data_IF_561682121365
#
_entry.id   IF_561682121365
#
_cell.length_a   1.000
_cell.length_b   1.000
_cell.length_c   1.000
_cell.angle_alpha   90.00
_cell.angle_beta   90.00
_cell.angle_gamma   90.00
#
_symmetry.space_group_name_H-M   'P 1'
#
loop_
_entity.id
_entity.type
_entity.pdbx_description
1 polymer ?
#
# COMPACT_ATOMS: atom_id res chain seq x y z
N UNK A 1 -11.03 -22.53 8.00
CA UNK A 1 -9.75 -23.57 8.43
C UNK A 1 -8.59 -23.30 9.14
N UNK A 2 -7.91 -22.01 9.41
CA UNK A 2 -6.74 -21.68 10.53
C UNK A 2 -7.75 -21.56 11.92
N UNK A 3 -9.14 -20.47 11.97
CA UNK A 3 -9.90 -20.70 13.05
C UNK A 3 -10.49 -21.69 13.72
N UNK A 4 -10.65 -22.30 13.21
CA UNK A 4 -11.93 -23.20 13.17
C UNK A 4 -11.17 -24.82 13.39
N UNK A 5 -9.94 -25.02 13.54
CA UNK A 5 -9.08 -26.28 13.75
C UNK A 5 -7.43 -26.22 13.95
N UNK A 6 -7.48 -25.16 14.57
CA UNK A 6 -6.45 -25.42 14.92
C UNK A 6 -6.44 -23.93 16.34
N UNK A 7 -5.08 -24.04 17.30
CA UNK A 7 -5.05 -23.25 18.32
C UNK A 7 -4.34 -22.13 17.71
N UNK A 8 -4.74 -20.91 17.83
CA UNK A 8 -3.76 -19.56 17.62
C UNK A 8 -3.56 -18.93 18.75
N UNK A 9 -2.51 -18.33 18.68
CA UNK A 9 -2.14 -17.25 20.02
C UNK A 9 -1.89 -15.57 19.04
N UNK A 10 -2.41 -14.47 19.67
CA UNK A 10 -1.85 -13.31 19.76
C UNK A 10 -1.47 -12.85 21.09
N UNK A 11 -0.39 -12.03 20.94
CA UNK A 11 0.21 -10.79 21.65
C UNK A 11 -0.34 -9.54 21.59
N UNK A 12 -0.22 -8.32 22.52
CA UNK A 12 -0.59 -7.13 22.30
C UNK A 12 1.06 -7.17 22.10
N UNK A 13 1.46 -5.91 21.35
CA UNK A 13 2.72 -5.31 21.41
C UNK A 13 2.60 -3.96 22.48
N UNK A 14 3.02 -4.37 23.72
CA UNK A 14 2.61 -2.84 24.86
C UNK A 14 3.34 -1.81 24.17
N UNK A 15 4.88 -1.82 23.80
CA UNK A 15 6.18 -0.89 24.02
C UNK A 15 5.33 -0.25 22.66
N UNK A 16 5.41 1.50 22.93
CA UNK A 16 5.12 2.11 21.84
C UNK A 16 5.99 1.92 20.56
N UNK A 17 7.42 2.00 21.40
CA UNK A 17 8.77 2.00 20.19
C UNK A 17 8.45 0.95 19.18
N UNK A 18 8.19 -0.53 19.53
CA UNK A 18 7.90 -1.29 18.64
C UNK A 18 6.98 -1.45 17.82
N UNK A 19 5.37 -1.12 17.89
CA UNK A 19 4.65 -0.40 17.93
C UNK A 19 4.97 0.57 16.71
N UNK A 20 5.41 1.78 16.65
CA UNK A 20 5.79 1.97 15.80
C UNK A 20 6.88 1.95 14.79
N UNK A 21 7.80 1.18 14.94
CA UNK A 21 8.60 0.19 14.02
C UNK A 21 7.57 -1.08 12.97
N UNK A 22 6.82 -1.93 13.87
CA UNK A 22 5.91 -2.74 12.74
C UNK A 22 4.80 -2.08 11.94
N UNK A 23 4.09 -0.52 12.84
CA UNK A 23 3.38 0.19 11.62
C UNK A 23 4.13 0.37 10.51
N UNK A 24 5.83 1.27 10.89
CA UNK A 24 6.68 1.74 9.46
C UNK A 24 7.33 0.33 8.88
N UNK A 25 7.52 -0.88 9.54
CA UNK A 25 7.70 -1.87 8.21
C UNK A 25 6.23 -2.31 7.65
N UNK A 26 4.91 -2.09 8.36
CA UNK A 26 3.37 -2.63 7.18
C UNK A 26 3.38 -0.95 6.48
N UNK A 27 3.63 0.13 6.58
CA UNK A 27 3.75 1.04 6.00
C UNK A 27 4.52 1.27 4.40
N UNK A 28 5.79 0.66 4.41
CA UNK A 28 6.65 0.11 3.61
C UNK A 28 6.60 -0.63 2.64
N UNK A 29 5.55 -1.90 3.41
CA UNK A 29 5.07 -2.69 2.88
C UNK A 29 4.12 -2.06 1.88
N UNK A 30 3.21 -1.26 2.13
CA UNK A 30 1.89 -0.85 1.18
C UNK A 30 2.06 0.04 0.34
N UNK A 31 3.53 0.90 0.53
CA UNK A 31 3.76 1.59 0.00
C UNK A 31 4.53 1.00 -1.20
N UNK A 32 4.60 -0.06 -1.58
CA UNK A 32 5.64 -0.95 -2.42
C UNK A 32 4.69 -0.71 -3.49
N UNK A 33 5.10 -0.28 -4.98
CA UNK A 33 4.36 -0.07 -6.07
C UNK A 33 5.24 -0.52 -7.43
N UNK A 34 6.73 -1.68 -6.92
CA UNK A 34 6.82 -2.59 -8.11
C UNK A 34 6.57 -4.28 -7.95
N UNK A 35 6.56 -4.84 -6.67
CA UNK A 35 6.58 -5.78 -6.64
C UNK A 35 4.95 -6.24 -5.89
N UNK A 36 4.77 -5.48 -5.57
CA UNK A 36 3.08 -5.88 -5.38
C UNK A 36 2.02 -5.88 -5.72
N UNK A 37 1.31 -6.99 -5.09
CA UNK A 37 -0.41 -7.44 -6.35
C UNK A 37 -1.15 -7.27 -5.61
N UNK A 38 -2.16 -5.90 -6.63
CA UNK A 38 -3.20 -6.08 -6.01
C UNK A 38 -4.58 -6.94 -6.21
N UNK A 39 -4.88 -7.67 -5.31
CA UNK A 39 -6.43 -8.66 -5.65
C UNK A 39 -7.73 -7.56 -5.76
N UNK A 40 -8.58 -7.73 -6.98
CA UNK A 40 -9.50 -7.28 -7.59
C UNK A 40 -10.76 -8.05 -6.94
N UNK A 41 -12.11 -7.43 -6.68
CA UNK A 41 -13.36 -8.23 -5.97
C UNK A 41 -13.15 -9.40 -7.18
N UNK A 42 -13.44 -9.30 -8.53
CA UNK A 42 -13.41 -9.95 -9.72
C UNK A 42 -12.58 -11.80 -9.68
N UNK A 43 -11.85 -11.60 -8.50
CA UNK A 43 -10.46 -12.43 -8.11
C UNK A 43 -9.32 -12.25 -9.20
N UNK A 44 -9.47 -11.09 -10.00
CA UNK A 44 -7.69 -10.92 -10.40
C UNK A 44 -7.08 -10.54 -9.92
N UNK A 45 -5.66 -11.16 -10.33
CA UNK A 45 -4.71 -10.33 -9.72
C UNK A 45 -3.63 -9.16 -10.45
N UNK A 46 -3.72 -8.42 -10.29
CA UNK A 46 -3.10 -7.21 -11.02
C UNK A 46 -1.52 -6.66 -10.46
N UNK A 47 -0.57 -7.04 -10.91
CA UNK A 47 0.95 -6.69 -10.08
C UNK A 47 1.16 -5.23 -10.60
N UNK A 48 1.33 -3.89 -9.43
CA UNK A 48 1.57 -2.94 -9.51
C UNK A 48 2.94 -1.99 -10.31
N UNK A 49 2.74 -1.11 -10.57
CA UNK A 49 3.97 -0.88 -11.67
C UNK A 49 3.72 0.95 -11.21
N UNK A 50 5.58 1.39 -10.99
CA UNK A 50 5.88 2.55 -10.44
C UNK A 50 5.45 3.49 -12.00
N UNK A 51 4.91 2.88 -13.08
CA UNK A 51 4.29 4.25 -13.82
C UNK A 51 5.45 5.60 -14.27
N UNK A 52 5.21 6.67 -14.29
CA UNK A 52 6.26 7.64 -14.47
C UNK A 52 6.61 7.99 -13.16
N UNK A 53 6.45 7.98 -11.89
CA UNK A 53 7.07 7.68 -10.34
C UNK A 53 8.09 6.78 -10.21
N UNK A 54 8.94 7.59 -8.96
CA UNK A 54 9.65 6.71 -9.08
C UNK A 54 9.83 5.38 -8.04
N UNK A 55 10.00 4.52 -8.25
CA UNK A 55 10.37 2.54 -7.98
C UNK A 55 10.19 2.38 -6.28
N UNK A 56 9.49 2.19 -5.70
CA UNK A 56 9.35 2.23 -4.07
C UNK A 56 9.26 0.32 -4.38
N UNK A 57 10.18 -0.17 -3.75
CA UNK A 57 10.70 -1.32 -3.81
C UNK A 57 10.83 -1.72 -1.91
N UNK A 58 10.02 -2.62 -1.79
CA UNK A 58 10.02 -3.20 -0.22
C UNK A 58 11.18 -3.86 0.30
N UNK A 59 11.55 -4.59 -0.65
CA UNK A 59 12.83 -5.18 -0.45
C UNK A 59 14.08 -4.61 -0.07
N UNK A 60 14.08 -3.69 -1.22
CA UNK A 60 15.30 -3.27 -1.39
C UNK A 60 15.55 -1.99 -0.06
N UNK A 61 14.23 -1.23 0.44
CA UNK A 61 14.18 0.00 1.47
C UNK A 61 14.69 -1.47 2.85
N UNK A 62 13.72 -2.10 3.07
CA UNK A 62 14.66 -3.21 4.00
C UNK A 62 15.41 -3.78 4.25
N UNK A 63 16.51 -4.39 3.39
CA UNK A 63 17.88 -3.74 3.42
C UNK A 63 18.96 -2.88 3.57
N UNK A 64 18.03 -1.70 3.20
CA UNK A 64 18.36 -0.58 3.81
C UNK A 64 18.19 0.06 5.39
N UNK A 65 16.91 -0.40 5.47
CA UNK A 65 16.65 -0.25 6.86
C UNK A 65 15.40 -1.07 7.48
N UNK A 66 15.84 -2.43 8.18
CA UNK A 66 15.00 -3.36 8.63
C UNK A 66 13.50 -3.25 8.81
N UNK A 67 13.63 -1.86 9.58
CA UNK A 67 12.20 -1.21 10.26
C UNK A 67 11.25 -0.27 9.32
N UNK A 68 12.40 0.05 7.80
CA UNK A 68 11.55 0.91 7.29
C UNK A 68 11.26 2.50 7.77
N UNK A 69 12.26 3.14 8.62
CA UNK A 69 12.15 4.27 9.40
C UNK A 69 12.78 5.27 8.90
N UNK A 70 13.73 5.23 7.84
CA UNK A 70 14.65 5.90 7.09
C UNK A 70 13.45 6.70 5.73
N UNK A 71 12.49 5.61 5.75
CA UNK A 71 11.52 6.24 4.61
C UNK A 71 10.10 7.48 5.35
N UNK A 72 10.01 6.86 6.50
CA UNK A 72 9.35 7.60 7.21
C UNK A 72 9.37 9.53 7.86
N UNK A 73 10.49 9.18 8.09
CA UNK A 73 11.15 11.02 8.01
C UNK A 73 11.07 11.55 6.69
N UNK A 74 11.18 11.22 5.69
CA UNK A 74 11.26 11.59 4.21
C UNK A 74 9.59 11.87 3.88
N UNK A 75 8.87 10.78 4.25
CA UNK A 75 7.40 11.11 3.93
C UNK A 75 6.62 12.12 5.03
N UNK A 76 6.89 12.13 6.17
CA UNK A 76 6.38 12.91 7.38
C UNK A 76 6.54 14.26 6.92
N UNK A 77 7.87 14.80 6.33
CA UNK A 77 8.18 16.33 6.26
C UNK A 77 7.31 16.46 5.01
N UNK A 78 7.18 15.87 4.04
CA UNK A 78 6.28 15.64 3.14
C UNK A 78 4.81 15.82 3.04
N UNK A 79 4.25 14.84 4.14
CA UNK A 79 2.87 14.81 4.07
C UNK A 79 2.16 16.24 5.32
N UNK A 80 3.04 17.07 5.46
CA UNK A 80 2.73 18.16 6.62
C UNK A 80 2.72 19.51 5.26
N UNK A 81 3.19 19.21 4.15
CA UNK A 81 2.94 20.02 3.01
C UNK A 81 2.33 20.08 1.89
N UNK A 82 1.97 18.73 1.68
CA UNK A 82 0.56 18.40 1.10
C UNK A 82 -1.00 18.84 1.18
N UNK A 83 -1.00 19.77 0.51
CA UNK A 83 -2.83 19.96 0.20
C UNK A 83 -3.37 18.84 -0.08
N UNK A 84 -4.17 18.71 1.00
CA UNK A 84 -5.22 17.63 1.04
C UNK A 84 -5.96 17.06 -0.59
N UNK A 85 -5.97 15.89 -0.97
CA UNK A 85 -6.16 15.43 -2.35
C UNK A 85 -7.57 15.97 -2.30
N UNK A 86 -8.28 17.14 -2.95
CA UNK A 86 -9.95 17.26 -3.29
C UNK A 86 -10.28 15.73 -4.31
N UNK A 87 -11.68 15.22 -4.05
CA UNK A 87 -11.68 14.40 -4.63
C UNK A 87 -11.99 14.33 -5.83
N UNK A 88 -11.50 13.62 -6.96
CA UNK A 88 -11.41 13.34 -8.35
C UNK A 88 -12.91 12.92 -8.74
N UNK A 89 -13.88 13.43 -9.44
CA UNK A 89 -15.43 13.02 -9.12
C UNK A 89 -14.95 11.76 -10.25
N UNK A 90 -15.66 10.61 -10.31
CA UNK A 90 -15.69 9.16 -10.77
C UNK A 90 -16.44 9.42 -12.62
N UNK A 91 -15.58 9.71 -13.31
CA UNK A 91 -15.46 9.57 -14.62
C UNK A 91 -16.15 9.02 -15.05
N UNK A 92 -17.64 8.84 -15.13
CA UNK A 92 -18.40 8.29 -16.11
C UNK A 92 -17.26 8.36 -17.90
N UNK A 93 -17.28 6.89 -18.65
CA UNK A 93 -16.79 6.79 -20.07
C UNK A 93 -18.50 6.49 -20.20
N UNK A 94 -18.56 7.97 -20.83
CA UNK A 94 -19.74 7.92 -21.70
C UNK A 94 -19.99 7.07 -22.96
N UNK A 95 -21.22 6.03 -23.51
CA UNK A 95 -21.78 5.53 -24.48
C UNK A 95 -21.05 6.00 -25.64
N UNK A 96 -20.68 5.05 -26.65
CA UNK A 96 -20.68 5.37 -27.86
C UNK A 96 -21.98 4.87 -29.05
N UNK A 97 -22.47 5.17 -29.52
CA UNK A 97 -23.64 4.65 -29.98
C UNK A 97 -24.24 3.26 -30.83
N UNK A 98 -25.07 3.38 -30.77
CA UNK A 98 -26.24 2.65 -31.33
C UNK A 98 -26.18 3.12 -33.04
N UNK A 99 -25.88 2.43 -34.31
CA UNK A 99 -27.26 1.93 -35.13
C UNK A 99 -26.20 1.04 -36.67
N UNK A 100 -26.52 0.46 -37.26
CA UNK A 100 -27.02 -0.53 -38.23
C UNK A 100 -26.40 -0.08 -39.54
N UNK A 101 -25.64 -0.51 -40.16
CA UNK A 101 -26.32 -1.07 -42.13
C UNK A 101 -26.04 -2.85 -41.94
#
# INVERSE_FOLDING_TARGET
RNFDRRVEVVAPIDDRRLRDRVCSLLETQLADNRQAWDLFPDGSYVQRKPGAGVAISTHEQLLKDSWGMSVRAATDGERASRPSPSPQPAGAQSAAPTSSS
#
